data_IF_723851083438
#
_entry.id   IF_723851083438
#
_cell.length_a   1.000
_cell.length_b   1.000
_cell.length_c   1.000
_cell.angle_alpha   90.00
_cell.angle_beta   90.00
_cell.angle_gamma   90.00
#
_symmetry.space_group_name_H-M   'P 1'
#
loop_
_entity.id
_entity.type
_entity.pdbx_description
1 polymer ?
#
# COMPACT_ATOMS: atom_id res chain seq x y z
N UNK A 1 -33.32 -13.47 -25.24
CA UNK A 1 -32.37 -13.01 -25.08
C UNK A 1 -32.30 -12.70 -23.25
N UNK A 2 -30.40 -12.47 -22.96
CA UNK A 2 -30.11 -12.23 -21.75
C UNK A 2 -30.80 -10.54 -20.94
N UNK A 3 -31.06 -11.13 -19.80
CA UNK A 3 -31.48 -10.12 -19.95
C UNK A 3 -30.72 -8.70 -18.89
N UNK A 4 -30.51 -7.52 -19.87
CA UNK A 4 -29.96 -6.37 -19.66
C UNK A 4 -30.42 -5.36 -18.16
N UNK A 5 -31.21 -5.72 -17.68
CA UNK A 5 -31.55 -5.08 -16.76
C UNK A 5 -31.19 -5.39 -15.08
N UNK A 6 -30.34 -6.73 -14.80
CA UNK A 6 -29.69 -7.22 -13.62
C UNK A 6 -28.18 -6.63 -14.13
N UNK A 7 -27.70 -6.42 -14.95
CA UNK A 7 -26.54 -5.79 -15.08
C UNK A 7 -25.81 -4.54 -14.55
N UNK A 8 -26.53 -3.58 -14.13
CA UNK A 8 -26.46 -2.43 -12.83
C UNK A 8 -26.39 -3.02 -10.97
N UNK A 9 -27.01 -3.89 -11.23
CA UNK A 9 -27.20 -4.70 -10.07
C UNK A 9 -26.02 -5.96 -9.57
N UNK A 10 -25.58 -6.46 -10.71
CA UNK A 10 -24.41 -7.51 -10.73
C UNK A 10 -23.30 -6.78 -10.26
N UNK A 11 -22.80 -4.96 -10.92
CA UNK A 11 -22.08 -4.41 -10.88
C UNK A 11 -21.72 -3.55 -9.90
N UNK A 12 -22.59 -3.62 -9.37
CA UNK A 12 -23.31 -2.65 -7.92
C UNK A 12 -22.65 -3.65 -6.57
N UNK A 13 -23.40 -5.00 -6.58
CA UNK A 13 -22.75 -6.21 -6.02
C UNK A 13 -21.25 -6.52 -5.91
N UNK A 14 -20.88 -6.48 -7.16
CA UNK A 14 -19.09 -6.86 -7.18
C UNK A 14 -18.25 -5.72 -6.74
N UNK A 15 -18.80 -4.36 -6.67
CA UNK A 15 -18.11 -3.05 -6.19
C UNK A 15 -18.84 -3.11 -4.93
N UNK A 16 -19.56 -3.21 -4.07
CA UNK A 16 -19.90 -3.67 -2.90
C UNK A 16 -18.97 -4.49 -2.05
N UNK A 17 -18.34 -5.69 -2.75
CA UNK A 17 -17.73 -6.74 -2.67
C UNK A 17 -16.67 -6.40 -2.31
N UNK A 18 -16.00 -5.44 -3.39
CA UNK A 18 -14.90 -4.66 -3.22
C UNK A 18 -14.76 -3.92 -1.88
N UNK A 19 -15.33 -3.17 -1.33
CA UNK A 19 -15.53 -2.44 0.05
C UNK A 19 -15.55 -3.38 1.19
N UNK A 20 -15.76 -5.03 1.14
CA UNK A 20 -15.85 -5.67 2.24
C UNK A 20 -14.27 -5.92 1.53
N UNK A 21 -13.99 -6.49 0.71
CA UNK A 21 -12.48 -7.13 0.34
C UNK A 21 -11.37 -6.45 0.88
N UNK A 22 -11.67 -5.41 1.62
CA UNK A 22 -10.34 -4.59 2.37
C UNK A 22 -10.53 -5.11 3.32
N UNK A 23 -11.22 -6.05 3.88
CA UNK A 23 -11.00 -6.66 5.44
C UNK A 23 -9.83 -7.99 5.29
N UNK A 24 -8.94 -7.39 6.45
CA UNK A 24 -7.86 -8.81 6.72
C UNK A 24 -8.49 -10.12 6.89
N UNK A 25 -8.26 -11.51 5.72
CA UNK A 25 -8.41 -12.29 6.53
C UNK A 25 -8.21 -12.80 8.07
N UNK A 26 -9.49 -12.93 8.08
CA UNK A 26 -9.50 -13.22 9.87
C UNK A 26 -9.02 -15.27 9.75
N UNK A 27 -7.65 -15.05 10.25
CA UNK A 27 -7.11 -16.35 10.60
C UNK A 27 -8.26 -16.92 12.08
N UNK A 28 -8.30 -17.98 12.11
CA UNK A 28 -9.13 -18.83 12.87
C UNK A 28 -8.41 -18.93 14.09
N UNK A 29 -8.90 -18.16 14.79
CA UNK A 29 -7.79 -17.91 16.38
C UNK A 29 -7.37 -16.84 16.52
N UNK A 30 -7.50 -15.84 16.06
CA UNK A 30 -6.67 -14.29 16.26
C UNK A 30 -7.84 -13.35 16.75
N UNK A 31 -8.65 -14.16 17.35
CA UNK A 31 -9.47 -13.18 18.51
C UNK A 31 -8.59 -13.08 20.33
N UNK A 32 -6.92 -12.93 20.00
CA UNK A 32 -5.97 -12.54 20.99
C UNK A 32 -6.17 -10.96 20.86
N UNK A 33 -7.16 -9.88 21.91
CA UNK A 33 -6.67 -9.03 21.46
C UNK A 33 -5.62 -7.87 21.55
N UNK A 34 -5.55 -6.72 21.32
CA UNK A 34 -4.25 -6.12 20.77
C UNK A 34 -3.31 -5.96 21.86
N UNK A 35 -3.51 -6.32 22.99
CA UNK A 35 -2.47 -6.63 24.33
C UNK A 35 -1.76 -8.55 24.31
N UNK A 36 -2.55 -8.86 23.81
CA UNK A 36 -2.27 -10.25 23.76
C UNK A 36 -0.63 -10.81 23.60
N UNK A 37 0.14 -12.05 24.28
CA UNK A 37 1.47 -12.64 24.08
C UNK A 37 1.14 -13.10 22.20
N UNK A 38 2.23 -12.58 21.51
CA UNK A 38 2.90 -12.77 20.30
C UNK A 38 4.23 -13.47 20.11
N UNK A 39 4.34 -14.65 20.04
CA UNK A 39 5.80 -15.47 20.15
C UNK A 39 6.55 -15.10 18.94
N UNK A 40 6.38 -14.74 18.06
CA UNK A 40 7.29 -13.95 17.04
C UNK A 40 7.35 -12.35 17.75
N UNK A 41 6.64 -11.44 17.10
CA UNK A 41 6.35 -9.90 17.33
C UNK A 41 7.06 -9.84 18.96
N UNK A 42 6.86 -10.33 20.05
CA UNK A 42 7.71 -9.99 21.45
C UNK A 42 8.75 -10.00 21.73
N UNK A 43 9.74 -10.56 20.21
CA UNK A 43 11.04 -10.55 19.76
C UNK A 43 11.42 -9.42 19.21
N UNK A 44 10.51 -9.09 18.74
CA UNK A 44 10.94 -7.56 17.92
C UNK A 44 11.14 -6.58 18.19
N UNK A 45 12.72 -5.83 17.90
CA UNK A 45 12.21 -3.95 18.45
C UNK A 45 11.18 -3.36 17.81
N UNK A 46 9.56 -3.52 18.17
CA UNK A 46 9.01 -2.76 18.07
C UNK A 46 8.27 -2.02 18.89
N UNK A 47 7.22 -1.13 19.42
CA UNK A 47 6.51 -1.13 20.74
C UNK A 47 5.89 -2.20 20.98
N UNK A 48 5.72 -2.70 22.03
CA UNK A 48 5.10 -3.69 22.42
C UNK A 48 3.24 -3.58 22.96
N UNK A 49 2.78 -4.50 23.10
CA UNK A 49 1.48 -4.48 23.49
C UNK A 49 1.69 -3.52 25.43
N UNK A 50 0.25 -2.65 25.33
CA UNK A 50 0.99 -1.84 26.91
C UNK A 50 1.53 -0.44 26.53
N UNK A 51 2.37 -0.48 25.17
CA UNK A 51 2.69 0.42 25.58
C UNK A 51 1.92 1.82 24.73
N UNK A 52 1.89 2.65 25.40
CA UNK A 52 1.05 4.27 25.02
C UNK A 52 1.65 5.23 23.89
N UNK A 53 1.68 5.15 22.84
CA UNK A 53 2.33 5.86 21.92
C UNK A 53 1.83 7.48 21.69
N UNK A 54 0.62 7.73 22.12
CA UNK A 54 0.51 8.87 22.21
C UNK A 54 1.09 9.85 23.52
N UNK A 55 1.71 9.49 24.04
CA UNK A 55 2.29 9.63 25.48
C UNK A 55 3.90 9.93 25.09
N UNK A 56 4.23 9.48 23.94
CA UNK A 56 5.74 9.82 23.36
C UNK A 56 5.60 11.26 23.16
N UNK A 57 7.09 12.06 23.37
CA UNK A 57 7.56 13.15 23.07
C UNK A 57 8.35 12.99 21.49
N UNK A 58 8.42 13.90 21.12
CA UNK A 58 9.47 14.13 20.12
C UNK A 58 10.94 13.84 20.27
N UNK A 59 11.20 14.28 21.54
CA UNK A 59 12.88 14.06 21.93
C UNK A 59 12.92 12.79 22.53
N UNK A 60 11.91 11.77 22.29
CA UNK A 60 11.88 10.37 22.64
C UNK A 60 11.61 9.47 21.38
N UNK A 61 11.94 10.23 20.64
CA UNK A 61 11.93 9.30 19.06
C UNK A 61 13.28 8.73 18.68
N UNK A 62 13.21 7.66 18.47
CA UNK A 62 14.38 7.17 18.05
C UNK A 62 14.49 5.31 18.06
N UNK A 63 16.00 4.52 17.94
CA UNK A 63 16.10 3.18 17.63
C UNK A 63 15.66 2.90 18.62
N UNK A 64 14.70 2.06 18.71
CA UNK A 64 14.90 0.80 19.89
C UNK A 64 16.03 -0.44 20.38
N UNK A 65 16.50 -1.03 19.27
CA UNK A 65 17.47 -1.72 19.32
C UNK A 65 19.02 -0.53 18.70
N UNK A 66 20.02 -0.80 19.26
CA UNK A 66 21.37 -0.23 18.83
C UNK A 66 21.74 -0.82 17.45
N UNK A 67 22.06 -0.17 16.26
CA UNK A 67 22.44 -0.05 15.19
C UNK A 67 23.71 -0.51 15.32
N UNK A 68 23.91 -1.69 15.84
CA UNK A 68 25.10 -2.42 15.37
C UNK A 68 25.20 -3.54 13.98
N UNK A 69 26.25 -3.61 13.36
CA UNK A 69 26.59 -4.38 12.29
C UNK A 69 27.62 -5.71 12.23
N UNK A 70 28.49 -5.75 13.76
CA UNK A 70 29.14 -6.24 13.87
C UNK A 70 28.57 -7.89 14.54
N UNK A 71 27.15 -7.49 15.46
CA UNK A 71 26.13 -8.72 16.13
C UNK A 71 25.46 -9.08 15.04
N UNK A 72 25.79 -8.60 13.89
CA UNK A 72 24.57 -9.00 13.02
C UNK A 72 25.30 -10.29 12.29
N UNK A 73 24.09 -11.43 12.33
CA UNK A 73 24.22 -13.13 11.78
C UNK A 73 25.03 -12.83 10.50
N UNK A 74 26.56 -13.34 10.44
CA UNK A 74 27.12 -13.43 9.24
C UNK A 74 26.53 -14.34 8.21
N UNK A 75 25.93 -15.67 8.17
CA UNK A 75 25.11 -16.40 7.51
C UNK A 75 23.78 -16.25 7.56
N UNK A 76 23.10 -16.73 6.29
CA UNK A 76 21.68 -17.10 6.13
C UNK A 76 21.62 -17.96 7.51
N UNK A 77 20.16 -17.37 8.24
CA UNK A 77 19.03 -18.18 8.34
C UNK A 77 19.10 -19.62 8.39
N UNK A 78 18.93 -20.22 9.34
CA UNK A 78 18.66 -22.25 9.00
C UNK A 78 17.45 -22.43 8.50
N UNK A 79 17.07 -22.93 7.30
CA UNK A 79 16.15 -23.21 6.57
C UNK A 79 15.94 -24.93 7.07
N UNK A 80 14.20 -25.64 7.10
CA UNK A 80 14.44 -27.39 6.91
C UNK A 80 15.10 -27.38 5.31
N UNK A 81 15.33 -28.77 5.85
CA UNK A 81 16.47 -29.46 4.57
C UNK A 81 15.52 -29.81 3.09
N UNK A 82 14.22 -29.22 3.07
CA UNK A 82 14.34 -29.28 2.21
C UNK A 82 13.88 -27.94 1.13
N UNK A 83 14.00 -26.87 1.71
CA UNK A 83 14.04 -25.46 1.35
C UNK A 83 15.42 -24.43 1.26
N UNK A 84 15.53 -23.74 0.22
CA UNK A 84 16.85 -23.35 0.24
C UNK A 84 16.67 -22.17 0.10
N UNK A 85 17.56 -20.53 0.30
CA UNK A 85 17.08 -19.40 0.26
C UNK A 85 17.07 -18.74 -1.93
N UNK A 86 16.51 -18.52 -2.13
CA UNK A 86 16.57 -18.10 -3.90
C UNK A 86 16.79 -16.72 -3.87
N UNK A 87 17.03 -15.59 -4.62
CA UNK A 87 16.96 -14.62 -4.72
C UNK A 87 16.19 -14.37 -6.24
N UNK A 88 15.15 -13.79 -6.26
CA UNK A 88 14.21 -13.64 -7.15
C UNK A 88 14.47 -12.59 -8.29
N UNK A 89 15.18 -12.20 -9.57
CA UNK A 89 15.16 -11.75 -10.00
C UNK A 89 14.33 -11.56 -11.22
N UNK A 90 13.45 -10.32 -11.16
CA UNK A 90 12.63 -9.76 -12.03
C UNK A 90 12.92 -9.17 -13.15
N UNK A 91 13.96 -9.09 -13.59
CA UNK A 91 15.17 -9.19 -15.04
C UNK A 91 14.15 -10.42 -16.07
N UNK A 92 14.65 -11.53 -15.23
CA UNK A 92 14.60 -12.89 -16.01
C UNK A 92 12.82 -13.22 -15.92
N UNK A 93 12.51 -13.63 -16.92
CA UNK A 93 10.92 -13.67 -17.52
C UNK A 93 10.35 -15.05 -16.57
N UNK A 94 11.17 -15.73 -16.37
CA UNK A 94 10.41 -16.86 -15.94
C UNK A 94 10.57 -16.64 -14.14
N UNK A 95 10.89 -16.70 -13.79
CA UNK A 95 11.24 -16.14 -11.87
C UNK A 95 10.00 -14.56 -11.85
N UNK A 96 10.20 -13.49 -12.69
CA UNK A 96 9.13 -12.94 -12.42
C UNK A 96 7.38 -13.17 -12.58
N UNK A 97 7.61 -14.50 -13.65
CA UNK A 97 6.26 -15.07 -13.73
C UNK A 97 6.12 -16.09 -12.99
N UNK A 98 7.37 -16.91 -12.30
CA UNK A 98 6.74 -17.17 -10.46
C UNK A 98 6.78 -16.81 -9.52
N UNK A 99 6.89 -15.70 -9.41
CA UNK A 99 6.51 -14.63 -8.36
C UNK A 99 5.02 -14.37 -8.67
N UNK A 100 5.14 -13.87 -9.61
CA UNK A 100 3.48 -13.45 -10.44
C UNK A 100 2.36 -14.35 -9.57
N UNK A 101 3.17 -15.67 -9.90
CA UNK A 101 1.98 -17.16 -9.81
C UNK A 101 2.04 -17.82 -8.22
N UNK A 102 2.85 -17.28 -7.91
CA UNK A 102 2.63 -17.09 -6.20
C UNK A 102 2.16 -16.27 -5.42
N UNK A 103 2.10 -15.23 -5.99
CA UNK A 103 1.15 -14.33 -5.58
C UNK A 103 -0.15 -14.44 -5.94
N UNK A 104 -0.83 -14.91 -7.65
CA UNK A 104 -1.55 -14.67 -8.12
C UNK A 104 -2.31 -15.91 -7.46
N UNK A 105 -1.69 -16.78 -7.19
CA UNK A 105 -2.37 -17.97 -6.30
C UNK A 105 -2.65 -17.95 -4.82
N UNK A 106 -2.11 -17.76 -3.98
CA UNK A 106 -1.48 -17.07 -2.51
C UNK A 106 -1.66 -15.87 -1.84
N UNK A 107 -1.39 -14.97 -2.49
CA UNK A 107 -1.78 -13.55 -1.37
C UNK A 107 -3.38 -12.72 -1.53
N UNK A 108 -3.10 -11.74 -0.94
CA UNK A 108 -4.05 -11.10 -0.20
C UNK A 108 -5.78 -11.66 -1.09
N UNK A 109 -6.38 -12.64 -0.67
CA UNK A 109 -8.20 -12.37 -0.66
C UNK A 109 -8.49 -11.73 0.55
N UNK A 110 -9.84 -11.47 0.05
CA UNK A 110 -11.14 -11.09 1.33
C UNK A 110 -11.42 -12.11 2.14
N UNK A 111 -11.81 -11.48 2.89
CA UNK A 111 -12.56 -12.13 4.36
C UNK A 111 -13.90 -13.35 3.75
N UNK A 112 -14.36 -12.74 2.40
CA UNK A 112 -15.72 -13.41 1.82
C UNK A 112 -15.26 -14.32 0.56
N UNK A 113 -14.05 -14.10 0.42
CA UNK A 113 -13.41 -14.99 -1.08
C UNK A 113 -13.67 -14.76 -2.20
N UNK A 114 -14.40 -13.56 -2.74
CA UNK A 114 -15.10 -13.03 -3.63
C UNK A 114 -13.97 -12.50 -4.37
N UNK A 115 -12.51 -11.80 -3.96
CA UNK A 115 -11.69 -11.15 -4.88
C UNK A 115 -10.11 -11.27 -4.56
N UNK A 116 -9.13 -11.57 -4.72
CA UNK A 116 -7.78 -11.85 -4.92
C UNK A 116 -6.99 -10.41 -5.55
N UNK A 117 -6.05 -9.91 -5.00
CA UNK A 117 -4.84 -9.34 -5.82
C UNK A 117 -4.27 -9.82 -7.24
N UNK A 118 -4.53 -9.09 -7.97
CA UNK A 118 -3.70 -9.78 -9.72
C UNK A 118 -2.82 -8.84 -9.94
N UNK A 119 -2.11 -8.87 -8.82
CA UNK A 119 -0.33 -7.89 -9.56
C UNK A 119 0.46 -8.05 -10.38
N UNK A 120 0.10 -7.81 -11.76
CA UNK A 120 1.04 -7.68 -12.90
C UNK A 120 1.85 -7.74 -12.85
N UNK A 121 2.88 -8.03 -13.61
CA UNK A 121 3.80 -8.69 -13.80
C UNK A 121 4.82 -7.41 -13.82
N UNK A 122 4.80 -5.83 -14.81
CA UNK A 122 4.52 -4.19 -14.89
C UNK A 122 4.94 -4.06 -13.74
N UNK A 123 3.84 -4.59 -12.74
CA UNK A 123 3.69 -3.54 -11.64
C UNK A 123 4.60 -4.50 -10.56
N UNK A 124 4.85 -5.59 -10.44
CA UNK A 124 6.01 -6.24 -9.69
C UNK A 124 7.45 -5.48 -9.98
N UNK A 125 7.89 -5.49 -10.73
CA UNK A 125 8.56 -4.53 -11.60
C UNK A 125 8.57 -3.20 -11.10
N UNK A 126 7.56 -2.48 -11.06
CA UNK A 126 7.53 -1.04 -10.68
C UNK A 126 7.42 -1.03 -9.41
N UNK A 127 7.06 -1.46 -8.61
CA UNK A 127 6.71 -1.98 -6.61
C UNK A 127 8.37 -2.18 -5.87
N UNK A 128 9.18 -3.31 -7.09
CA UNK A 128 10.04 -4.06 -6.39
C UNK A 128 11.79 -3.46 -6.89
N UNK A 129 11.55 -2.75 -8.15
CA UNK A 129 12.30 -2.61 -8.69
C UNK A 129 13.31 -0.85 -8.84
N UNK A 130 12.71 0.26 -7.72
CA UNK A 130 12.76 1.70 -7.94
C UNK A 130 14.45 1.84 -7.73
N UNK A 131 14.76 2.73 -8.13
CA UNK A 131 16.77 3.35 -8.17
C UNK A 131 17.11 3.04 -6.90
N UNK A 132 18.32 1.63 -6.90
CA UNK A 132 18.76 1.44 -5.92
C UNK A 132 18.07 -0.23 -5.16
N UNK A 133 17.26 -0.51 -5.75
CA UNK A 133 16.82 -1.69 -5.16
C UNK A 133 17.78 -2.76 -5.29
N UNK A 134 17.84 -3.77 -4.60
CA UNK A 134 18.46 -5.03 -4.32
C UNK A 134 17.92 -6.47 -4.32
N UNK A 135 18.32 -7.14 -5.36
CA UNK A 135 17.24 -8.15 -5.73
C UNK A 135 17.39 -9.33 -4.50
N UNK A 136 18.45 -9.23 -3.66
CA UNK A 136 18.61 -10.12 -2.20
C UNK A 136 17.66 -9.36 -1.18
N UNK A 137 16.67 -8.19 -1.41
CA UNK A 137 15.37 -7.88 -0.30
C UNK A 137 14.51 -8.50 -0.52
N UNK A 138 14.34 -9.41 -1.82
CA UNK A 138 13.02 -9.99 -1.77
C UNK A 138 12.30 -11.39 -1.38
N UNK A 139 12.88 -11.48 0.38
CA UNK A 139 13.27 -12.53 1.05
C UNK A 139 12.08 -12.35 2.31
N UNK A 140 11.46 -13.69 3.04
CA UNK A 140 10.96 -13.66 4.64
C UNK A 140 11.83 -13.10 5.45
N UNK A 141 10.99 -11.92 6.26
CA UNK A 141 11.02 -11.58 7.49
C UNK A 141 12.23 -11.48 8.19
N UNK A 142 12.56 -12.49 9.02
CA UNK A 142 13.81 -12.36 9.69
C UNK A 142 14.97 -12.70 8.55
N UNK A 143 14.79 -12.90 7.45
CA UNK A 143 16.39 -13.14 6.42
C UNK A 143 16.51 -11.45 5.82
N UNK A 144 14.85 -11.35 5.56
CA UNK A 144 15.62 -9.62 5.15
C UNK A 144 16.13 -8.69 6.22
N UNK A 145 15.51 -8.66 7.47
CA UNK A 145 16.41 -8.05 8.27
C UNK A 145 17.72 -7.97 8.54
N UNK A 146 18.39 -9.43 8.13
CA UNK A 146 19.64 -9.93 8.29
C UNK A 146 20.21 -9.21 7.43
N UNK A 147 19.81 -9.31 5.82
CA UNK A 147 20.37 -8.92 4.88
C UNK A 147 20.41 -7.01 4.62
N UNK A 148 19.36 -6.53 5.34
CA UNK A 148 19.02 -4.86 5.56
C UNK A 148 20.38 -4.82 6.68
N UNK A 149 20.59 -5.06 8.26
CA UNK A 149 21.07 -5.16 9.09
C UNK A 149 22.82 -5.14 8.36
N UNK A 150 23.31 -6.07 7.28
CA UNK A 150 24.68 -6.47 6.53
C UNK A 150 25.10 -5.26 6.45
N UNK A 151 23.66 -4.46 5.52
CA UNK A 151 23.84 -2.74 4.87
C UNK A 151 24.14 -2.14 5.56
N UNK A 152 24.01 -2.04 6.89
CA UNK A 152 23.94 -0.61 7.75
C UNK A 152 22.57 -0.10 7.77
N UNK A 153 21.69 -0.58 7.62
CA UNK A 153 20.35 -0.22 7.80
C UNK A 153 20.13 -1.08 8.73
N UNK A 154 18.92 -0.34 9.21
CA UNK A 154 18.78 -0.74 11.00
C UNK A 154 17.43 -0.38 11.02
N UNK A 155 16.45 0.20 10.53
CA UNK A 155 14.94 0.24 10.19
C UNK A 155 14.15 0.21 9.30
N UNK A 156 12.83 -0.26 9.08
CA UNK A 156 12.06 -0.28 7.77
C UNK A 156 10.51 0.09 8.33
N UNK A 157 9.55 0.54 7.24
CA UNK A 157 8.36 0.86 7.14
C UNK A 157 7.53 -0.25 6.69
N UNK A 158 6.46 -0.51 6.86
CA UNK A 158 5.71 -1.50 6.35
C UNK A 158 4.24 -1.17 6.99
N UNK A 159 3.06 -1.84 6.20
CA UNK A 159 2.03 -1.84 6.62
C UNK A 159 0.70 -3.32 6.54
N UNK A 160 -0.30 -3.69 7.25
CA UNK A 160 -0.91 -4.67 7.50
C UNK A 160 -2.66 -4.30 7.41
N UNK A 161 -3.18 -5.23 6.70
CA UNK A 161 -4.73 -5.21 7.14
C UNK A 161 -4.97 -5.73 8.76
N UNK A 162 -3.98 -6.64 9.15
CA UNK A 162 -4.08 -7.05 10.13
C UNK A 162 -3.27 -5.96 11.48
N UNK A 163 -4.08 -6.46 12.73
CA UNK A 163 -3.10 -5.84 13.50
C UNK A 163 -2.54 -6.18 14.43
N UNK A 164 -0.79 -6.07 14.69
CA UNK A 164 0.17 -6.34 14.75
C UNK A 164 0.28 -5.46 16.25
N UNK A 165 1.37 -5.76 16.94
CA UNK A 165 1.97 -5.06 18.16
C UNK A 165 2.88 -4.41 17.27
N UNK A 166 2.84 -3.23 17.46
CA UNK A 166 1.76 -1.98 17.70
C UNK A 166 2.44 -0.53 16.54
N UNK A 167 0.87 -0.20 16.00
CA UNK A 167 0.85 0.71 14.59
C UNK A 167 1.10 1.89 15.00
N UNK A 168 1.91 2.70 14.74
CA UNK A 168 2.42 4.15 14.54
C UNK A 168 0.93 4.48 13.96
N UNK A 169 0.47 4.72 13.17
CA UNK A 169 -1.05 4.94 12.92
C UNK A 169 -2.22 3.71 11.99
N UNK A 170 -3.06 4.12 12.71
CA UNK A 170 -4.57 3.67 11.97
C UNK A 170 -5.50 4.33 11.17
N UNK A 171 -5.47 3.50 9.81
CA UNK A 171 -5.81 4.83 8.80
C UNK A 171 -6.96 3.74 8.16
N UNK A 172 -7.62 4.12 7.64
CA UNK A 172 -8.69 3.20 7.19
C UNK A 172 -8.79 3.23 5.96
N UNK A 173 -9.40 2.32 4.85
CA UNK A 173 -9.79 2.43 3.42
C UNK A 173 -10.90 3.15 3.10
N UNK A 174 -10.96 3.75 2.00
CA UNK A 174 -12.34 4.35 1.59
C UNK A 174 -12.36 3.65 -0.13
N UNK A 175 -13.46 3.59 -0.99
CA UNK A 175 -13.46 3.04 -2.19
C UNK A 175 -14.51 4.41 -2.55
N UNK A 176 -14.58 4.31 -3.89
CA UNK A 176 -15.86 5.35 -4.58
C UNK A 176 -15.66 4.85 -6.00
N UNK A 177 -17.27 4.93 -6.52
CA UNK A 177 -17.37 6.00 -7.53
C UNK A 177 -16.69 7.40 -7.73
N UNK A 178 -15.38 7.20 -7.58
CA UNK A 178 -14.35 8.47 -7.96
C UNK A 178 -14.96 9.74 -7.49
N UNK A 179 -13.34 10.14 -6.69
CA UNK A 179 -13.16 11.90 -6.58
C UNK A 179 -11.68 12.02 -5.10
N UNK A 180 -12.12 13.54 -4.31
CA UNK A 180 -10.54 14.51 -4.44
C UNK A 180 -9.28 14.26 -4.05
N UNK A 181 -8.46 15.51 -3.43
CA UNK A 181 -7.09 15.89 -3.49
C UNK A 181 -6.37 16.12 -2.08
N UNK A 182 -4.94 15.90 -2.46
CA UNK A 182 -4.39 17.26 -1.43
C UNK A 182 -3.00 16.61 -0.36
N UNK A 183 -1.59 17.32 -0.91
CA UNK A 183 -0.45 17.27 -0.08
C UNK A 183 0.25 18.60 0.43
N UNK A 184 0.81 18.62 1.32
CA UNK A 184 2.10 19.09 1.99
C UNK A 184 2.43 18.96 3.56
N UNK A 185 1.75 18.73 4.51
CA UNK A 185 1.59 18.77 5.76
C UNK A 185 2.19 17.82 7.03
N UNK A 186 2.90 16.63 6.61
CA UNK A 186 3.17 15.37 6.94
C UNK A 186 3.94 15.08 8.20
N UNK A 187 3.83 14.21 8.99
CA UNK A 187 4.46 13.97 9.77
C UNK A 187 5.85 12.83 9.56
N UNK A 188 4.74 11.98 8.70
CA UNK A 188 6.09 10.55 7.60
C UNK A 188 5.99 10.62 6.31
N UNK A 189 6.63 10.93 5.80
CA UNK A 189 6.43 10.99 4.07
C UNK A 189 7.55 10.57 3.51
N UNK A 190 8.11 10.29 2.55
CA UNK A 190 8.85 9.38 2.00
C UNK A 190 10.37 10.95 1.44
N UNK A 191 11.32 10.89 1.56
CA UNK A 191 12.31 11.92 0.70
C UNK A 191 12.44 11.48 -0.85
N UNK A 192 12.01 11.90 -1.60
CA UNK A 192 11.79 11.10 -2.74
C UNK A 192 13.54 12.28 -4.23
N UNK A 193 14.30 11.46 -4.40
CA UNK A 193 15.25 12.08 -5.38
C UNK A 193 14.66 12.03 -7.09
N UNK A 194 15.28 12.79 -7.70
CA UNK A 194 14.83 13.01 -8.80
C UNK A 194 15.09 11.99 -9.75
N UNK A 195 15.49 10.48 -9.67
CA UNK A 195 15.46 9.56 -10.42
C UNK A 195 14.47 8.54 -10.13
N UNK A 196 13.92 8.56 -8.59
CA UNK A 196 12.91 8.06 -7.76
C UNK A 196 11.57 8.48 -8.00
N UNK A 197 11.43 10.40 -8.32
CA UNK A 197 10.67 10.41 -8.54
C UNK A 197 10.25 10.04 -10.07
N UNK A 198 11.15 10.22 -10.90
CA UNK A 198 10.76 9.71 -12.49
C UNK A 198 10.29 8.23 -12.17
N UNK A 199 10.84 7.21 -11.43
CA UNK A 199 10.03 6.00 -11.54
C UNK A 199 9.14 5.70 -10.67
N UNK A 200 8.75 6.41 -9.44
CA UNK A 200 7.41 6.12 -9.04
C UNK A 200 6.72 7.54 -9.86
N UNK A 201 6.48 8.85 -10.55
CA UNK A 201 5.42 9.25 -10.96
C UNK A 201 5.32 9.21 -12.32
N UNK A 202 6.53 8.43 -13.43
CA UNK A 202 6.05 8.91 -14.89
C UNK A 202 4.83 7.79 -15.16
N UNK A 203 4.17 8.06 -16.03
CA UNK A 203 3.00 7.13 -16.83
C UNK A 203 3.28 5.79 -17.22
N UNK A 204 3.21 5.09 -16.85
CA UNK A 204 3.82 3.41 -17.22
C UNK A 204 1.92 2.57 -17.27
N UNK A 205 1.53 2.64 -18.86
CA UNK A 205 0.10 1.98 -18.88
C UNK A 205 0.20 0.60 -18.42
N UNK A 206 -1.17 0.81 -17.56
CA UNK A 206 -1.35 -0.45 -16.48
C UNK A 206 -0.76 -0.65 -15.76
N UNK A 207 0.02 0.34 -15.31
CA UNK A 207 0.48 0.59 -13.38
C UNK A 207 0.53 1.88 -12.74
N UNK A 208 0.62 2.70 -13.28
CA UNK A 208 0.70 4.10 -12.83
C UNK A 208 0.27 5.17 -13.72
N UNK A 209 -0.33 6.21 -13.35
CA UNK A 209 -0.76 7.32 -14.35
C UNK A 209 -0.55 8.74 -13.36
N UNK A 210 -0.27 9.60 -14.37
CA UNK A 210 0.16 10.66 -13.71
C UNK A 210 -0.03 11.68 -14.51
N UNK A 211 -0.80 13.03 -14.21
CA UNK A 211 -1.43 14.35 -15.14
C UNK A 211 -0.87 15.13 -14.07
N UNK A 212 -0.25 16.46 -15.42
CA UNK A 212 -0.26 17.57 -14.42
C UNK A 212 -1.16 18.94 -15.12
N UNK A 213 -1.17 20.28 -14.18
CA UNK A 213 -2.05 21.38 -15.09
C UNK A 213 -0.68 22.03 -15.21
N UNK A 214 -0.62 22.18 -16.74
CA UNK A 214 -0.08 23.30 -17.23
C UNK A 214 -0.83 24.79 -17.30
N UNK A 215 -0.56 26.23 -16.68
CA UNK A 215 -0.92 27.39 -17.00
C UNK A 215 -0.94 27.70 -18.67
N UNK A 216 -1.85 27.99 -19.16
CA UNK A 216 -1.59 27.62 -20.86
C UNK A 216 -0.98 29.55 -21.29
N UNK A 217 -0.75 30.17 -20.24
CA UNK A 217 0.04 31.25 -20.44
C UNK A 217 1.40 31.32 -20.02
N UNK A 218 1.22 30.98 -18.62
CA UNK A 218 2.74 30.97 -18.40
C UNK A 218 3.68 29.33 -18.86
N UNK A 219 3.21 28.56 -18.94
CA UNK A 219 3.65 27.15 -18.85
C UNK A 219 4.55 26.63 -18.23
N UNK A 220 4.22 27.19 -16.80
CA UNK A 220 4.41 26.24 -15.84
C UNK A 220 3.42 25.43 -15.12
N UNK A 221 4.15 24.72 -14.17
CA UNK A 221 3.00 23.26 -13.90
C UNK A 221 2.91 23.91 -12.21
N UNK A 222 1.08 23.60 -12.74
CA UNK A 222 0.21 24.32 -11.36
C UNK A 222 0.13 23.40 -10.42
N UNK A 223 -0.50 22.10 -10.90
CA UNK A 223 -0.52 20.83 -9.98
C UNK A 223 -0.20 19.73 -10.92
N UNK A 224 0.15 18.61 -10.17
CA UNK A 224 0.40 17.02 -10.56
C UNK A 224 -0.77 16.31 -9.64
N UNK A 225 -1.16 15.30 -10.33
CA UNK A 225 -2.29 14.23 -9.49
C UNK A 225 -1.77 12.50 -10.35
N UNK A 226 -1.78 11.33 -9.15
CA UNK A 226 -1.84 9.88 -9.48
C UNK A 226 -1.87 9.37 -9.36
N UNK A 227 -2.31 8.38 -10.01
CA UNK A 227 -3.58 6.98 -9.51
C UNK A 227 -2.30 6.09 -10.40
N UNK A 228 -2.75 4.65 -9.12
CA UNK A 228 -2.16 3.69 -9.48
C UNK A 228 -3.09 2.65 -9.76
N UNK A 229 -2.55 1.50 -10.66
CA UNK A 229 -3.71 0.67 -11.01
C UNK A 229 -3.15 -0.77 -10.67
N UNK A 230 -4.46 -1.12 -9.64
CA UNK A 230 -4.11 -2.53 -8.75
C UNK A 230 -5.35 -3.19 -9.46
N UNK A 231 -5.50 -4.47 -10.20
CA UNK A 231 -6.86 -5.56 -10.63
C UNK A 231 -6.53 -6.50 -9.76
N UNK A 232 -7.87 -6.95 -9.41
CA UNK A 232 -8.64 -7.89 -8.85
C UNK A 232 -8.96 -8.80 -9.81
N UNK A 233 -8.90 -10.27 -9.66
CA UNK A 233 -9.70 -12.00 -9.91
C UNK A 233 -10.81 -11.44 -9.20
N UNK A 234 -12.24 -11.73 -10.06
CA UNK A 234 -13.30 -12.00 -9.22
C UNK A 234 -13.43 -13.45 -9.33
N UNK A 235 -13.48 -14.18 -8.28
CA UNK A 235 -13.88 -15.60 -7.70
C UNK A 235 -15.43 -15.50 -7.88
N UNK A 236 -15.60 -16.92 -8.62
CA UNK A 236 -17.24 -17.44 -8.31
C UNK A 236 -18.52 -16.66 -9.50
N UNK A 237 -17.70 -15.56 -9.97
CA UNK A 237 -18.65 -14.90 -11.02
C UNK A 237 -18.62 -15.66 -12.43
N UNK A 238 -19.92 -15.68 -13.48
CA UNK A 238 -19.67 -15.99 -14.44
C UNK A 238 -19.09 -14.73 -15.50
N UNK A 239 -19.51 -13.88 -15.47
CA UNK A 239 -19.78 -12.72 -16.82
C UNK A 239 -18.83 -11.89 -16.37
N UNK A 240 -18.18 -11.41 -14.56
CA UNK A 240 -17.02 -10.35 -14.78
C UNK A 240 -16.14 -11.55 -13.99
N UNK A 241 -14.79 -11.51 -14.67
CA UNK A 241 -13.55 -12.17 -14.08
C UNK A 241 -12.27 -11.38 -13.77
N UNK A 242 -12.43 -10.41 -13.99
CA UNK A 242 -11.45 -8.96 -12.95
C UNK A 242 -12.02 -7.61 -12.65
N UNK A 243 -11.75 -6.87 -12.07
CA UNK A 243 -12.51 -5.66 -11.61
C UNK A 243 -10.61 -4.82 -11.64
N UNK A 244 -11.19 -4.10 -12.45
CA UNK A 244 -9.73 -3.11 -12.71
C UNK A 244 -10.21 -1.49 -11.20
N UNK A 245 -9.33 -1.79 -10.39
CA UNK A 245 -9.43 -0.65 -9.48
C UNK A 245 -8.40 0.09 -9.73
N UNK A 246 -8.13 1.69 -9.85
CA UNK A 246 -7.48 2.60 -9.28
C UNK A 246 -7.05 3.06 -7.82
N UNK A 247 -6.18 3.62 -7.32
CA UNK A 247 -5.71 3.51 -6.35
C UNK A 247 -5.41 5.28 -6.25
N UNK A 248 -5.29 5.84 -5.48
CA UNK A 248 -4.61 7.50 -4.75
C UNK A 248 -3.35 7.27 -4.70
N UNK A 249 -3.01 7.82 -5.63
CA UNK A 249 -1.28 8.01 -4.91
C UNK A 249 -0.96 9.39 -4.84
N UNK A 250 0.52 9.62 -5.09
CA UNK A 250 0.66 10.88 -5.07
C UNK A 250 0.46 12.13 -5.56
N UNK A 251 0.62 13.69 -5.48
CA UNK A 251 -0.39 14.65 -6.29
C UNK A 251 0.23 16.21 -5.55
N UNK A 252 0.34 17.11 -5.90
CA UNK A 252 1.08 18.60 -5.53
C UNK A 252 0.32 19.54 -6.31
N UNK A 253 -0.13 20.73 -5.64
CA UNK A 253 -0.63 21.73 -5.86
C UNK A 253 -0.42 22.96 -5.45
N UNK A 254 -0.65 24.06 -6.24
CA UNK A 254 -1.02 25.88 -5.45
C UNK A 254 -2.46 26.34 -5.96
N UNK A 255 -2.42 26.07 -7.35
CA UNK A 255 -3.48 26.90 -7.88
C UNK A 255 -4.88 26.20 -7.94
N UNK A 256 -4.99 25.02 -8.39
CA UNK A 256 -6.27 24.35 -8.79
C UNK A 256 -7.08 24.33 -7.60
N UNK A 257 -8.34 23.97 -6.84
CA UNK A 257 -9.14 23.73 -5.37
C UNK A 257 -8.92 22.33 -5.21
N UNK A 258 -9.29 21.81 -4.06
CA UNK A 258 -8.85 20.89 -3.80
C UNK A 258 -10.02 19.57 -4.08
N UNK A 259 -11.19 20.08 -4.38
CA UNK A 259 -12.10 19.25 -4.59
C UNK A 259 -12.27 19.07 -6.70
N UNK A 260 -11.28 19.89 -7.50
CA UNK A 260 -11.17 20.10 -8.66
C UNK A 260 -10.64 18.90 -9.42
N UNK A 261 -9.03 18.98 -9.20
CA UNK A 261 -8.28 18.38 -10.10
C UNK A 261 -8.54 17.08 -9.74
N UNK A 262 -8.54 16.18 -8.75
CA UNK A 262 -8.55 14.97 -8.75
C UNK A 262 -10.39 14.50 -8.97
N UNK A 263 -11.11 15.67 -9.47
CA UNK A 263 -12.15 15.29 -10.35
C UNK A 263 -11.58 14.89 -11.69
N UNK A 264 -10.89 15.70 -12.07
CA UNK A 264 -10.05 15.72 -13.29
C UNK A 264 -9.83 14.24 -13.59
N UNK A 265 -8.79 13.72 -12.58
CA UNK A 265 -8.15 12.31 -12.39
C UNK A 265 -8.51 10.98 -12.70
N UNK A 266 -9.82 11.06 -12.40
CA UNK A 266 -10.60 10.28 -12.29
C UNK A 266 -12.31 10.48 -12.97
N UNK A 267 -12.30 11.48 -13.75
CA UNK A 267 -12.65 11.36 -15.48
C UNK A 267 -11.83 10.78 -16.22
N UNK A 268 -10.48 10.83 -15.68
CA UNK A 268 -9.19 10.14 -16.39
C UNK A 268 -9.73 8.51 -16.02
N UNK A 269 -9.69 8.30 -14.59
CA UNK A 269 -9.50 7.14 -14.61
C UNK A 269 -10.73 6.34 -15.53
N UNK A 270 -12.17 6.98 -15.37
CA UNK A 270 -13.16 6.30 -16.11
C UNK A 270 -12.83 6.51 -17.30
N UNK A 271 -12.38 7.53 -18.25
CA UNK A 271 -12.24 6.96 -19.38
C UNK A 271 -10.57 6.09 -20.13
N UNK A 272 -10.25 5.99 -18.88
CA UNK A 272 -8.86 4.28 -19.15
C UNK A 272 -10.19 3.13 -18.50
N UNK A 273 -11.03 3.26 -18.25
CA UNK A 273 -12.16 2.14 -18.29
C UNK A 273 -11.73 1.19 -16.74
N UNK A 274 -11.60 2.42 -15.93
CA UNK A 274 -11.47 1.81 -14.45
C UNK A 274 -12.78 1.32 -13.77
N UNK A 275 -13.59 0.32 -13.00
CA UNK A 275 -14.48 0.47 -12.39
C UNK A 275 -14.51 1.33 -11.22
N UNK A 276 -13.82 1.08 -10.30
CA UNK A 276 -13.69 2.08 -9.09
C UNK A 276 -12.49 2.39 -8.35
N UNK A 277 -12.64 3.92 -8.15
CA UNK A 277 -11.08 4.58 -6.74
C UNK A 277 -11.24 4.31 -5.64
N UNK A 278 -10.42 3.85 -5.19
CA UNK A 278 -9.71 3.78 -4.00
C UNK A 278 -8.91 5.01 -3.23
N UNK A 279 -8.80 5.24 -1.71
CA UNK A 279 -8.25 5.92 -1.21
C UNK A 279 -8.45 5.52 0.20
N UNK A 280 -6.85 5.27 0.61
CA UNK A 280 -7.28 5.22 2.54
C UNK A 280 -7.29 7.02 3.11
N UNK A 281 -7.52 7.37 4.20
CA UNK A 281 -7.56 8.49 4.84
C UNK A 281 -6.38 9.24 5.66
N UNK A 282 -5.47 8.99 4.85
CA UNK A 282 -3.92 9.41 5.04
C UNK A 282 -3.95 10.59 4.02
N UNK A 283 -2.75 11.31 3.99
CA UNK A 283 -2.79 12.70 2.97
C UNK A 283 -3.93 13.72 3.71
N UNK A 284 -4.27 14.52 2.63
CA UNK A 284 -5.35 15.74 3.18
C UNK A 284 -6.55 14.63 2.67
N UNK A 285 -6.96 13.53 2.66
CA UNK A 285 -7.82 13.12 1.80
C UNK A 285 -9.24 13.51 2.54
N UNK A 286 -9.54 13.11 4.00
CA UNK A 286 -10.36 13.81 4.76
C UNK A 286 -11.45 14.82 4.32
N UNK A 287 -10.88 15.87 3.83
CA UNK A 287 -11.43 17.04 2.97
C UNK A 287 -12.29 16.95 1.87
N UNK A 288 -11.64 15.61 1.45
CA UNK A 288 -12.67 15.01 0.17
C UNK A 288 -13.76 14.14 -0.17
N UNK A 289 -13.59 13.78 1.13
CA UNK A 289 -13.95 11.88 1.22
C UNK A 289 -15.47 12.15 1.27
N UNK A 290 -16.18 13.08 1.93
CA UNK A 290 -17.10 13.26 1.69
C UNK A 290 -18.04 14.07 0.66
N UNK A 291 -17.38 15.09 0.31
CA UNK A 291 -17.89 16.05 -0.48
C UNK A 291 -18.51 15.45 -2.01
N UNK A 292 -17.80 14.98 -2.48
CA UNK A 292 -17.33 14.24 -3.88
C UNK A 292 -18.22 12.19 -3.71
N UNK A 293 -18.74 11.85 -2.18
CA UNK A 293 -18.90 10.62 -2.10
C UNK A 293 -18.06 9.38 -2.20
N UNK A 294 -17.10 9.60 -1.61
CA UNK A 294 -15.97 8.34 -0.97
C UNK A 294 -17.22 7.41 -0.23
N UNK A 295 -17.22 6.17 -0.64
CA UNK A 295 -17.59 5.78 0.84
C UNK A 295 -16.88 5.16 1.78
N UNK A 296 -17.07 4.61 3.03
CA UNK A 296 -16.06 3.82 3.84
C UNK A 296 -15.86 2.38 3.99
N UNK A 297 -14.88 1.83 3.85
CA UNK A 297 -14.66 0.60 3.66
C UNK A 297 -14.60 0.32 5.01
N UNK A 298 -15.07 -0.79 5.43
CA UNK A 298 -14.24 -1.63 6.80
C UNK A 298 -12.84 -1.87 6.97
N UNK A 299 -12.44 -2.42 6.00
CA UNK A 299 -11.14 -2.15 5.71
C UNK A 299 -10.50 -1.66 6.89
N UNK A 300 -9.30 -1.78 7.49
CA UNK A 300 -8.45 -0.57 7.62
C UNK A 300 -7.06 -1.08 7.91
N UNK A 301 -5.98 -0.21 7.50
CA UNK A 301 -4.76 -0.07 7.05
C UNK A 301 -3.39 0.39 8.10
N UNK A 302 -2.90 -0.20 8.92
CA UNK A 302 -2.03 0.30 10.18
C UNK A 302 -0.50 0.38 9.12
N UNK A 303 -0.27 1.50 10.20
CA UNK A 303 1.22 1.73 9.64
C UNK A 303 2.04 1.20 10.69
N UNK A 304 3.30 0.80 10.39
CA UNK A 304 4.59 0.55 11.45
C UNK A 304 5.90 1.14 10.98
N UNK A 305 6.75 0.66 12.09
CA UNK A 305 7.90 1.17 12.01
C UNK A 305 8.81 0.20 12.69
N UNK A 306 9.46 -0.49 12.12
CA UNK A 306 10.34 -1.57 12.64
C UNK A 306 11.54 -0.46 13.26
N UNK A 307 12.28 -1.21 14.68
CA UNK A 307 13.10 -0.70 15.12
C UNK A 307 13.40 1.13 15.38
N UNK A 308 11.93 1.48 15.57
CA UNK A 308 11.91 2.99 15.64
C UNK A 308 10.85 2.94 16.05
N UNK A 309 11.10 3.67 17.46
CA UNK A 309 9.88 4.26 18.78
C UNK A 309 9.55 5.75 18.11
N UNK A 310 8.33 6.01 17.93
CA UNK A 310 7.67 7.03 17.35
C UNK A 310 6.09 7.07 18.27
N UNK A 311 5.90 8.65 18.12
CA UNK A 311 4.79 9.13 18.80
C UNK A 311 3.65 8.66 17.50
N UNK A 312 2.25 8.29 18.33
CA UNK A 312 1.17 7.77 16.79
C UNK A 312 0.68 9.31 16.28
N UNK A 313 0.68 8.76 15.17
CA UNK A 313 0.62 9.71 13.98
C UNK A 313 -0.89 9.49 13.63
N UNK A 314 -1.39 11.01 13.15
CA UNK A 314 -2.91 11.01 12.59
C UNK A 314 -2.95 10.39 11.81
N UNK A 315 -4.35 9.79 10.67
CA UNK A 315 -3.57 9.60 8.92
C UNK A 315 -3.68 10.91 8.44
N UNK A 316 -4.37 11.72 8.81
CA UNK A 316 -3.81 13.01 7.54
C UNK A 316 -2.53 13.93 8.10
N UNK A 317 -2.42 13.24 9.08
CA UNK A 317 -0.58 13.61 9.53
C UNK A 317 1.00 12.67 8.62
N UNK A 318 -0.12 11.36 8.01
CA UNK A 318 0.84 10.18 7.42
C UNK A 318 1.17 10.87 5.82
N UNK A 319 2.05 11.42 5.22
CA UNK A 319 2.24 10.92 3.59
C UNK A 319 2.90 9.76 2.75
N UNK A 320 3.11 8.91 3.79
CA UNK A 320 3.53 7.61 2.56
C UNK A 320 2.47 7.06 2.41
N UNK A 321 2.28 6.96 0.79
CA UNK A 321 1.47 5.71 0.36
C UNK A 321 2.14 4.47 -0.48
N UNK A 322 1.60 3.02 0.08
CA UNK A 322 1.79 2.07 -0.04
C UNK A 322 1.29 1.43 -0.92
N UNK A 323 2.18 -0.13 -1.36
CA UNK A 323 1.32 -0.62 -2.98
C UNK A 323 1.06 -2.07 -2.81
#
# INVERSE_FOLDING_TARGET
>A
MPDSDNEPQALKEVLEGLALSQRPQRTEGAETGDDAPHAFWDTQPVPHAGEDLTTIDVSQMGPIDPADMDAVRKEPYNLPPSFEWSDVDLGDAAQAKELYTLLHENYVEDGDQMFRFDYSVPFLKWALQPPGSLIEWMVLIKEITRRVNRRGLFQATYTAGVVLPKPVAKCRYWHRSLNPKKLIEFKIAPQISLAEFKHWMLTQTGVIYSYVVEDPVSKELTDMVSFYALPSSILGNDKHKTLCAAYAYYYYHTATPLAQLMNDALVLAKRLDFDVFNALDILQNETFLKELKFGIGDGNLQYYLYNWRAPFVQPRDVGLVLL
#
